data_IF_767934999444
#
_entry.id   IF_767934999444
#
_cell.length_a   1.000
_cell.length_b   1.000
_cell.length_c   1.000
_cell.angle_alpha   90.00
_cell.angle_beta   90.00
_cell.angle_gamma   90.00
#
_symmetry.space_group_name_H-M   'P 1'
#
loop_
_entity.id
_entity.type
_entity.pdbx_description
1 polymer ?
#
# COMPACT_ATOMS: atom_id res chain seq x y z
N UNK A 1 21.81 0.22 13.80
CA UNK A 1 21.29 0.98 12.70
C UNK A 1 22.43 0.33 11.31
N UNK A 2 23.56 0.46 11.55
CA UNK A 2 24.89 0.29 10.71
C UNK A 2 24.02 -1.00 9.97
N UNK A 3 23.73 -2.19 10.31
CA UNK A 3 23.70 -3.46 9.81
C UNK A 3 22.80 -2.97 8.41
N UNK A 4 21.33 -2.26 9.04
CA UNK A 4 20.39 -2.66 8.47
C UNK A 4 20.87 -1.19 7.19
N UNK A 5 21.17 -0.13 7.39
CA UNK A 5 22.10 0.79 5.94
C UNK A 5 22.72 0.05 5.59
N UNK A 6 23.26 -1.00 5.68
CA UNK A 6 23.74 -1.87 4.52
C UNK A 6 23.68 -2.48 3.63
N UNK A 7 22.82 -2.69 4.21
CA UNK A 7 21.47 -3.77 3.32
C UNK A 7 21.10 -3.17 2.89
N UNK A 8 20.05 -2.01 3.40
CA UNK A 8 19.76 -1.18 2.55
C UNK A 8 20.13 -0.60 1.03
N UNK A 9 21.32 -0.08 1.46
CA UNK A 9 21.96 0.25 0.43
C UNK A 9 22.94 -0.75 -0.63
N UNK A 10 22.71 -2.01 -0.29
CA UNK A 10 23.07 -2.74 -1.20
C UNK A 10 22.02 -3.36 -2.20
N UNK A 11 21.15 -2.71 -1.91
CA UNK A 11 19.66 -2.89 -2.92
C UNK A 11 19.29 -1.41 -3.33
N UNK A 12 19.52 -0.56 -2.65
CA UNK A 12 19.21 0.87 -3.39
C UNK A 12 20.00 2.09 -2.71
N UNK A 13 20.93 2.32 -4.21
CA UNK A 13 21.88 3.10 -4.05
C UNK A 13 22.12 4.12 -2.80
N UNK A 14 22.47 4.88 -2.23
CA UNK A 14 22.63 5.84 -1.34
C UNK A 14 22.10 7.21 -2.00
N UNK A 15 22.74 7.44 -2.76
CA UNK A 15 22.41 8.92 -3.90
C UNK A 15 20.92 9.08 -3.82
N UNK A 16 20.57 7.93 -3.98
CA UNK A 16 19.13 7.79 -4.82
C UNK A 16 17.80 8.30 -3.33
N UNK A 17 18.90 7.57 -2.23
CA UNK A 17 17.91 7.78 -1.00
C UNK A 17 18.00 9.58 -0.24
N UNK A 18 19.20 9.83 -0.61
CA UNK A 18 19.70 11.33 0.39
C UNK A 18 19.30 12.55 -0.50
N UNK A 19 18.25 12.12 -2.00
CA UNK A 19 16.97 13.69 -2.28
C UNK A 19 16.17 13.62 -1.50
N UNK A 20 15.66 12.85 -0.61
CA UNK A 20 14.72 12.86 0.48
C UNK A 20 14.95 13.08 1.97
N UNK A 21 13.68 14.25 2.26
CA UNK A 21 14.22 14.68 3.40
C UNK A 21 13.55 13.35 4.20
N UNK A 22 13.61 13.45 5.84
CA UNK A 22 12.46 12.33 6.43
C UNK A 22 11.55 11.77 6.88
N UNK A 23 10.51 12.79 6.47
CA UNK A 23 9.38 12.69 6.33
C UNK A 23 8.80 12.62 4.67
N UNK A 24 9.61 12.99 3.82
CA UNK A 24 9.22 12.53 2.15
C UNK A 24 10.00 10.84 2.48
N UNK A 25 10.91 10.21 3.04
CA UNK A 25 11.07 9.21 3.42
C UNK A 25 10.43 8.17 3.88
N UNK A 26 9.62 8.49 4.67
CA UNK A 26 8.89 8.00 5.97
C UNK A 26 7.69 7.71 4.67
N UNK A 27 7.15 8.51 4.14
CA UNK A 27 6.20 8.99 3.02
C UNK A 27 6.49 7.38 2.00
N UNK A 28 7.64 7.57 1.56
CA UNK A 28 7.90 6.47 0.72
C UNK A 28 7.85 4.92 0.78
N UNK A 29 8.25 4.78 2.69
CA UNK A 29 8.64 3.64 3.23
C UNK A 29 7.20 2.99 3.34
N UNK A 30 6.52 4.27 4.11
CA UNK A 30 5.17 3.53 5.21
C UNK A 30 3.41 4.32 4.15
N UNK A 31 3.63 4.78 3.27
CA UNK A 31 2.42 5.41 2.54
C UNK A 31 1.75 6.70 3.02
N UNK A 32 0.57 6.83 2.96
CA UNK A 32 -0.53 7.38 3.26
C UNK A 32 -1.19 6.54 4.25
N UNK A 33 -1.59 6.94 5.26
CA UNK A 33 -2.97 6.41 6.24
C UNK A 33 -4.15 6.51 6.02
N UNK A 34 -4.31 7.49 4.78
CA UNK A 34 -5.57 7.54 4.34
C UNK A 34 -5.27 6.55 3.03
N UNK A 35 -7.02 6.15 2.86
CA UNK A 35 -6.82 4.93 1.74
C UNK A 35 -8.40 6.37 1.00
N UNK A 36 -8.27 6.22 -0.25
CA UNK A 36 -8.90 6.85 -1.15
C UNK A 36 -10.00 5.68 -1.37
N UNK A 37 -11.12 5.32 -1.63
CA UNK A 37 -11.89 4.39 -2.16
C UNK A 37 -12.21 4.78 -3.99
N UNK A 38 -12.30 6.01 -4.38
CA UNK A 38 -12.71 6.01 -5.80
C UNK A 38 -11.47 5.32 -6.71
N UNK A 39 -10.00 6.47 -6.16
CA UNK A 39 -9.09 5.98 -6.36
C UNK A 39 -8.07 4.63 -6.78
N UNK A 40 -8.66 3.66 -5.82
CA UNK A 40 -8.44 2.40 -5.50
C UNK A 40 -9.36 1.30 -6.40
N UNK A 41 -10.73 1.55 -7.03
CA UNK A 41 -12.19 1.46 -7.34
C UNK A 41 -11.16 1.41 -8.97
N UNK A 42 -11.10 3.26 -9.27
CA UNK A 42 -10.58 3.00 -10.79
C UNK A 42 -9.53 2.79 -11.33
N UNK A 43 -8.73 2.05 -10.48
CA UNK A 43 -7.67 1.44 -10.30
C UNK A 43 -7.21 0.29 -10.19
N UNK A 44 -8.42 -0.64 -10.02
CA UNK A 44 -8.36 -2.24 -9.92
C UNK A 44 -8.93 -3.07 -11.02
N UNK A 45 -7.56 -4.02 -11.20
CA UNK A 45 -8.32 -4.88 -12.68
C UNK A 45 -9.38 -5.86 -12.18
N UNK A 46 -10.31 -6.77 -12.71
CA UNK A 46 -11.20 -7.52 -12.30
C UNK A 46 -10.56 -8.62 -13.36
N UNK A 47 -10.78 -10.19 -12.50
CA UNK A 47 -10.70 -11.25 -13.48
C UNK A 47 -11.74 -12.18 -13.13
N UNK A 48 -11.40 -13.19 -13.58
CA UNK A 48 -12.66 -14.44 -13.60
C UNK A 48 -14.38 -14.19 -13.36
N UNK A 49 -14.54 -13.30 -14.06
CA UNK A 49 -15.75 -12.87 -14.52
C UNK A 49 -16.56 -12.21 -13.16
N UNK A 50 -16.03 -11.16 -12.17
CA UNK A 50 -15.74 -10.12 -11.38
C UNK A 50 -16.35 -8.94 -12.25
N UNK A 51 -16.30 -7.85 -12.33
CA UNK A 51 -16.67 -6.78 -12.91
C UNK A 51 -17.09 -5.41 -12.03
N UNK A 52 -17.01 -4.24 -12.11
CA UNK A 52 -17.37 -2.76 -11.52
C UNK A 52 -18.65 -3.13 -11.22
N UNK A 53 -19.66 -3.35 -12.20
CA UNK A 53 -21.22 -3.71 -11.74
C UNK A 53 -22.00 -5.09 -11.22
N UNK A 54 -20.74 -5.89 -10.87
CA UNK A 54 -21.29 -7.15 -10.42
C UNK A 54 -21.67 -7.35 -8.71
N UNK A 55 -22.67 -7.81 -8.27
CA UNK A 55 -23.56 -7.54 -7.27
C UNK A 55 -22.85 -7.98 -6.16
N UNK A 56 -21.56 -8.50 -5.76
CA UNK A 56 -20.39 -8.15 -4.79
C UNK A 56 -19.86 -6.98 -5.01
N UNK A 57 -20.26 -6.08 -3.90
CA UNK A 57 -19.46 -4.95 -3.73
C UNK A 57 -18.35 -4.81 -3.57
N UNK A 58 -17.55 -4.01 -4.83
CA UNK A 58 -15.89 -3.61 -4.63
C UNK A 58 -15.34 -3.06 -3.49
N UNK A 59 -16.01 -3.02 -2.33
CA UNK A 59 -15.67 -2.55 -0.91
C UNK A 59 -14.95 -4.00 -0.58
N UNK A 60 -16.14 -5.14 -0.48
CA UNK A 60 -15.84 -6.28 -0.04
C UNK A 60 -14.66 -6.97 -0.26
N UNK A 61 -14.10 -6.75 -1.51
CA UNK A 61 -13.35 -7.61 -2.82
C UNK A 61 -11.77 -6.37 -2.45
N UNK A 62 -12.22 -5.52 -2.41
CA UNK A 62 -10.98 -3.96 -1.62
C UNK A 62 -10.70 -4.89 -0.36
N UNK A 63 -12.01 -5.13 0.59
CA UNK A 63 -11.09 -5.16 1.67
C UNK A 63 -10.46 -6.59 1.88
N UNK A 64 -10.74 -8.01 1.08
CA UNK A 64 -10.00 -8.69 1.14
C UNK A 64 -8.32 -8.84 1.10
N UNK A 65 -8.48 -7.55 -0.43
CA UNK A 65 -6.86 -7.72 -0.58
C UNK A 65 -6.01 -6.72 0.19
N UNK A 66 -6.76 -5.45 0.53
CA UNK A 66 -6.21 -4.74 1.65
C UNK A 66 -5.81 -5.62 2.95
N UNK A 67 -6.79 -6.68 3.37
CA UNK A 67 -6.85 -7.79 4.72
C UNK A 67 -5.54 -8.88 4.32
N UNK A 68 -5.23 -8.95 3.15
CA UNK A 68 -4.02 -9.67 3.01
C UNK A 68 -2.79 -9.64 2.46
N UNK A 69 -2.80 -7.90 2.51
CA UNK A 69 -1.88 -7.12 1.97
C UNK A 69 -0.87 -5.94 2.86
N UNK A 70 -1.60 -6.04 3.69
CA UNK A 70 -1.42 -5.18 5.53
C UNK A 70 -1.69 -5.51 6.45
N UNK A 71 -1.97 -6.73 7.02
CA UNK A 71 -2.17 -6.91 8.23
C UNK A 71 -2.37 -6.14 9.38
N UNK A 72 -1.59 -5.25 9.42
CA UNK A 72 -2.39 -4.18 10.82
C UNK A 72 -2.90 -2.98 10.41
N UNK A 73 -3.29 -2.92 9.31
CA UNK A 73 -5.01 -1.92 8.91
C UNK A 73 -6.11 -2.70 9.30
N UNK A 74 -6.01 -4.28 9.64
CA UNK A 74 -7.40 -5.13 10.11
C UNK A 74 -8.29 -4.73 11.40
N UNK A 75 -7.16 -3.78 11.82
CA UNK A 75 -7.69 -2.99 13.55
C UNK A 75 -8.96 -1.61 13.26
N UNK A 76 -8.47 -1.22 11.88
CA UNK A 76 -8.81 0.26 11.77
C UNK A 76 -10.42 0.17 11.08
N UNK A 77 -10.74 -1.06 10.49
CA UNK A 77 -11.74 -1.19 9.51
C UNK A 77 -12.78 -1.76 10.48
N UNK A 78 -12.40 -2.01 11.64
CA UNK A 78 -13.20 -2.83 13.02
C UNK A 78 -14.10 -2.05 13.88
N UNK A 79 -13.86 -0.71 13.56
CA UNK A 79 -14.93 0.38 14.02
C UNK A 79 -15.85 0.97 12.95
#
# INVERSE_FOLDING_TARGET
MKALMKGVHELIPSNLLSIFDPNELELLVCGLQKIDVKDWKDNTLYKGGYAPNHPLKVEDAAKAELLTVQPTQRTRFSR
#
